data_IF_310766321971
#
_entry.id   IF_310766321971
#
_cell.length_a   1.000
_cell.length_b   1.000
_cell.length_c   1.000
_cell.angle_alpha   90.00
_cell.angle_beta   90.00
_cell.angle_gamma   90.00
#
_symmetry.space_group_name_H-M   'P 1'
#
loop_
_entity.id
_entity.type
_entity.pdbx_description
1 polymer ?
#
# COMPACT_ATOMS: atom_id res chain seq x y z
N UNK A 1 7.83 8.70 -3.07
CA UNK A 1 8.75 6.95 -3.06
C UNK A 1 9.95 7.06 -4.48
N UNK A 2 10.80 6.19 -4.53
CA UNK A 2 11.45 6.36 -5.54
C UNK A 2 11.42 4.58 -5.97
N UNK A 3 11.70 4.48 -7.21
CA UNK A 3 11.90 2.64 -7.98
C UNK A 3 12.62 2.12 -7.17
N UNK A 4 12.65 1.05 -7.17
CA UNK A 4 13.73 0.25 -6.80
C UNK A 4 14.27 0.28 -5.06
N UNK A 5 13.62 0.99 -4.29
CA UNK A 5 13.76 1.23 -2.95
C UNK A 5 12.82 0.49 -1.95
N UNK A 6 12.80 0.40 -0.44
CA UNK A 6 11.97 -0.31 -0.25
C UNK A 6 11.38 0.51 1.12
N UNK A 7 10.40 1.33 0.36
CA UNK A 7 9.97 2.27 1.04
C UNK A 7 8.63 1.72 2.44
N UNK A 8 8.44 2.33 3.45
CA UNK A 8 7.59 1.76 4.78
C UNK A 8 6.57 2.64 4.32
N UNK A 9 5.54 2.03 4.40
CA UNK A 9 4.39 2.96 4.20
C UNK A 9 3.16 2.91 5.64
N UNK A 10 2.80 3.77 6.20
CA UNK A 10 1.47 3.87 7.65
C UNK A 10 0.56 4.69 7.26
N UNK A 11 -0.36 4.29 8.07
CA UNK A 11 -2.00 4.81 8.07
C UNK A 11 -2.60 4.19 8.75
N UNK A 12 -3.70 4.95 9.25
CA UNK A 12 -4.33 4.72 10.31
C UNK A 12 -6.00 4.40 10.37
N UNK A 13 -6.40 3.04 10.87
CA UNK A 13 -7.95 2.92 10.30
C UNK A 13 -8.79 3.07 11.65
N UNK A 14 -10.00 3.87 11.46
CA UNK A 14 -11.09 3.85 12.42
C UNK A 14 -11.45 2.96 13.12
N UNK A 15 -10.94 1.68 13.05
CA UNK A 15 -11.73 0.19 13.55
C UNK A 15 -10.32 -0.16 14.55
N UNK A 16 -10.93 -1.12 15.86
CA UNK A 16 -9.80 -1.83 16.33
C UNK A 16 -9.46 -3.15 15.56
N UNK A 17 -8.29 -3.65 15.40
CA UNK A 17 -7.73 -4.90 14.76
C UNK A 17 -8.43 -5.90 15.15
N UNK A 18 -9.32 -6.21 15.87
CA UNK A 18 -10.08 -7.33 16.19
C UNK A 18 -11.36 -7.33 15.87
N UNK A 19 -12.03 -6.11 15.04
CA UNK A 19 -13.07 -5.76 14.40
C UNK A 19 -12.88 -6.17 13.02
N UNK A 20 -11.66 -6.12 12.41
CA UNK A 20 -11.32 -6.04 11.19
C UNK A 20 -11.33 -7.59 10.25
N UNK A 21 -11.96 -8.00 9.25
CA UNK A 21 -11.85 -9.23 9.15
C UNK A 21 -10.64 -9.16 7.51
N UNK A 22 -10.62 -8.53 7.16
CA UNK A 22 -9.54 -8.26 6.00
C UNK A 22 -9.49 -6.88 5.64
N UNK A 23 -8.44 -6.63 5.01
CA UNK A 23 -7.65 -5.30 5.12
C UNK A 23 -7.23 -5.48 3.39
N UNK A 24 -7.53 -4.61 2.23
CA UNK A 24 -7.17 -4.49 0.76
C UNK A 24 -6.42 -3.33 0.84
N UNK A 25 -4.98 -2.49 0.51
CA UNK A 25 -4.02 -1.98 0.26
C UNK A 25 -3.67 -2.01 -1.48
N UNK A 26 -4.46 -1.31 -2.25
CA UNK A 26 -4.33 -1.53 -3.67
C UNK A 26 -3.39 -0.10 -4.33
N UNK A 27 -2.63 -0.09 -4.99
CA UNK A 27 -1.26 0.92 -5.35
C UNK A 27 -1.86 0.70 -6.90
N UNK A 28 -2.25 1.97 -7.92
CA UNK A 28 -2.80 1.95 -9.19
C UNK A 28 -1.71 2.84 -9.74
N UNK A 29 -1.41 2.95 -11.16
CA UNK A 29 -1.10 4.53 -12.10
C UNK A 29 -2.22 4.43 -12.84
N UNK A 30 -2.46 5.81 -13.28
CA UNK A 30 -2.97 5.36 -14.91
C UNK A 30 -4.17 4.38 -15.04
N UNK A 31 -4.65 3.90 -14.08
CA UNK A 31 -6.06 3.16 -13.76
C UNK A 31 -5.76 2.16 -14.06
N UNK A 32 -4.27 1.87 -13.84
CA UNK A 32 -3.93 -0.01 -13.79
C UNK A 32 -3.78 0.00 -12.53
N UNK A 33 -4.44 -0.90 -11.70
CA UNK A 33 -4.18 -1.82 -10.23
C UNK A 33 -2.39 -2.25 -10.42
N UNK A 34 -1.86 -2.29 -9.74
CA UNK A 34 -0.08 -2.36 -9.83
C UNK A 34 0.60 -3.52 -8.85
N UNK A 35 -0.28 -3.41 -7.72
CA UNK A 35 0.02 -4.17 -6.50
C UNK A 35 -1.12 -3.85 -5.84
N UNK A 36 -1.21 -5.21 -4.72
CA UNK A 36 -2.51 -5.26 -3.94
C UNK A 36 -1.43 -5.79 -2.77
N UNK A 37 -1.94 -5.65 -1.87
CA UNK A 37 -1.55 -5.73 -0.58
C UNK A 37 -2.60 -6.05 0.75
N UNK A 38 -2.62 -7.49 1.06
CA UNK A 38 -3.45 -8.02 2.05
C UNK A 38 -3.23 -7.89 3.77
N UNK A 39 -4.22 -8.04 4.16
CA UNK A 39 -4.03 -7.88 6.15
C UNK A 39 -3.06 -8.71 6.48
N UNK A 40 -2.88 -9.78 5.76
CA UNK A 40 -1.78 -10.49 6.99
C UNK A 40 -0.19 -10.18 6.41
N UNK A 41 -0.32 -9.71 5.16
CA UNK A 41 0.89 -8.58 5.05
C UNK A 41 1.18 -7.59 5.62
N UNK A 42 0.69 -7.23 6.54
CA UNK A 42 0.49 -6.13 7.04
C UNK A 42 1.14 -5.94 8.42
N UNK A 43 1.73 -5.23 8.83
CA UNK A 43 2.22 -5.24 10.42
C UNK A 43 0.66 -3.89 10.92
N UNK A 44 0.57 -4.15 12.87
CA UNK A 44 0.22 -3.77 12.88
C UNK A 44 0.60 -3.17 14.74
N UNK A 45 0.81 -1.93 14.95
CA UNK A 45 1.38 -1.88 16.24
C UNK A 45 1.12 -0.24 16.82
N UNK A 46 0.74 -0.41 18.19
CA UNK A 46 0.41 1.76 18.64
C UNK A 46 -0.59 2.05 17.73
N UNK A 47 -1.43 1.37 17.13
CA UNK A 47 -2.51 2.14 16.54
C UNK A 47 -2.43 2.17 15.18
N UNK A 48 -1.06 1.89 14.54
CA UNK A 48 -0.74 2.36 13.45
C UNK A 48 -0.45 0.95 12.29
N UNK A 49 -1.13 0.50 11.22
CA UNK A 49 -0.82 0.13 10.39
C UNK A 49 0.10 0.12 9.13
N UNK A 50 1.26 -0.68 8.64
CA UNK A 50 2.33 -0.33 8.10
C UNK A 50 2.40 -1.76 7.10
N UNK A 51 3.25 -1.66 5.80
CA UNK A 51 3.74 -2.45 4.84
C UNK A 51 4.79 -2.00 4.46
N UNK A 52 5.87 -2.60 4.09
CA UNK A 52 7.05 -2.57 3.75
C UNK A 52 7.08 -2.82 2.41
N UNK A 53 7.81 -2.17 1.00
CA UNK A 53 7.31 -2.30 -0.23
C UNK A 53 8.72 -2.97 -0.60
N UNK A 54 9.48 -4.12 -1.24
CA UNK A 54 10.60 -4.63 -2.23
C UNK A 54 10.87 -3.92 -2.90
N UNK A 55 11.92 -4.20 -3.56
CA UNK A 55 12.49 -3.59 -4.75
C UNK A 55 12.04 -3.49 -6.21
N UNK A 56 11.66 -5.15 -6.02
CA UNK A 56 10.45 -5.39 -7.16
C UNK A 56 9.74 -5.12 -7.11
N UNK A 57 9.08 -4.71 -6.08
CA UNK A 57 7.46 -4.05 -5.66
C UNK A 57 7.36 -2.44 -6.30
N UNK A 58 8.34 -1.51 -5.70
CA UNK A 58 8.42 -0.06 -6.25
C UNK A 58 9.04 -0.51 -7.57
N UNK A 59 9.57 -1.47 -8.30
CA UNK A 59 9.85 -1.79 -9.89
C UNK A 59 8.63 -1.68 -10.51
N UNK A 60 7.48 -1.84 -10.35
CA UNK A 60 6.51 -1.95 -11.14
C UNK A 60 5.78 -0.89 -11.54
N UNK A 61 6.04 0.61 -10.70
CA UNK A 61 5.71 1.65 -11.06
C UNK A 61 6.32 2.30 -12.04
N UNK A 62 5.73 3.70 -12.83
CA UNK A 62 6.71 4.36 -13.19
C UNK A 62 6.66 6.04 -12.72
N UNK A 63 7.78 6.90 -13.29
CA UNK A 63 8.01 7.91 -13.12
C UNK A 63 6.82 8.59 -13.24
N UNK A 64 5.69 8.46 -12.50
CA UNK A 64 4.59 9.76 -12.53
C UNK A 64 3.72 9.14 -10.94
N UNK A 65 2.91 10.15 -10.86
CA UNK A 65 1.67 9.72 -9.50
C UNK A 65 1.29 8.41 -9.90
N UNK A 66 1.24 8.13 -8.39
CA UNK A 66 0.22 6.98 -8.31
C UNK A 66 -0.76 7.24 -6.59
N UNK A 67 -1.70 6.22 -7.22
CA UNK A 67 -2.81 6.38 -5.89
C UNK A 67 -2.78 4.93 -5.14
N UNK A 68 -3.05 5.65 -3.88
CA UNK A 68 -3.60 4.00 -2.97
C UNK A 68 -4.69 4.15 -2.40
N UNK A 69 -5.12 3.19 -2.05
CA UNK A 69 -6.48 2.76 -1.50
C UNK A 69 -6.44 2.03 -0.70
N UNK A 70 -7.04 2.03 0.17
CA UNK A 70 -7.70 1.13 1.07
C UNK A 70 -8.81 0.56 1.31
N UNK A 71 -9.28 -0.79 1.35
CA UNK A 71 -10.57 -1.22 1.51
C UNK A 71 -10.52 -1.92 3.05
N UNK A 72 -11.89 -1.81 3.99
CA UNK A 72 -11.69 -2.51 4.92
C UNK A 72 -12.95 -3.47 4.89
N UNK A 73 -12.90 -4.78 5.65
CA UNK A 73 -14.05 -5.63 5.16
C UNK A 73 -14.40 -5.76 7.01
N UNK A 74 -15.37 -5.34 7.72
CA UNK A 74 -15.27 -5.88 9.29
C UNK A 74 -16.01 -7.04 9.44
N UNK A 75 -15.77 -7.39 10.89
CA UNK A 75 -16.51 -8.74 10.83
C UNK A 75 -18.02 -8.90 10.99
N UNK A 76 -18.64 -7.87 10.41
CA UNK A 76 -19.89 -7.52 10.63
C UNK A 76 -20.77 -7.85 9.29
N UNK A 77 -19.24 -7.79 7.88
CA UNK A 77 -19.68 -8.09 6.99
C UNK A 77 -20.05 -6.52 6.00
N UNK A 78 -19.75 -5.74 6.70
CA UNK A 78 -19.50 -3.79 6.32
C UNK A 78 -18.21 -4.04 5.65
N UNK A 79 -18.40 -2.89 4.28
CA UNK A 79 -16.87 -3.01 3.41
C UNK A 79 -17.02 -1.39 3.45
N UNK A 80 -15.94 -0.74 3.88
CA UNK A 80 -15.65 0.61 4.09
C UNK A 80 -14.55 0.97 2.47
N UNK A 81 -14.57 1.56 1.75
CA UNK A 81 -13.20 1.91 1.05
C UNK A 81 -12.89 3.38 1.91
N UNK A 82 -11.67 3.62 1.94
CA UNK A 82 -10.79 5.02 2.45
C UNK A 82 -10.55 6.13 1.84
N UNK A 83 -10.11 6.84 1.73
CA UNK A 83 -9.95 8.42 0.48
C UNK A 83 -9.08 7.57 -0.45
N UNK A 84 -8.91 7.97 -1.52
CA UNK A 84 -7.52 7.85 -2.24
C UNK A 84 -6.61 8.54 -2.23
N UNK A 85 -5.32 8.21 -1.59
CA UNK A 85 -4.18 9.62 -1.74
C UNK A 85 -3.10 8.95 -2.85
N UNK A 86 -2.40 10.36 -3.16
CA UNK A 86 -1.33 10.38 -3.67
C UNK A 86 -0.20 10.23 -3.70
N UNK A 87 0.63 9.65 -4.09
CA UNK A 87 2.16 9.49 -4.02
C UNK A 87 3.38 9.56 -4.89
N UNK A 88 4.22 10.82 -5.28
CA UNK A 88 4.99 11.03 -6.10
C UNK A 88 5.90 9.77 -6.21
N UNK A 89 5.88 9.81 -7.57
CA UNK A 89 6.80 8.19 -7.66
C UNK A 89 7.72 8.61 -8.87
N UNK A 90 9.38 8.56 -8.30
CA UNK A 90 10.57 8.77 -8.54
C UNK A 90 11.48 7.94 -9.57
N UNK A 91 11.68 8.01 -10.62
CA UNK A 91 12.86 7.13 -11.15
C UNK A 91 13.66 6.80 -10.50
N UNK A 92 14.94 6.28 -10.83
CA UNK A 92 16.70 6.19 -10.35
C UNK A 92 17.40 5.89 -11.49
N UNK A 93 18.66 6.10 -11.81
CA UNK A 93 19.56 6.02 -12.66
C UNK A 93 19.22 4.27 -13.00
N UNK A 94 19.54 3.48 -12.10
CA UNK A 94 20.14 2.01 -12.28
C UNK A 94 19.02 1.47 -11.41
N UNK A 95 17.67 0.65 -12.03
CA UNK A 95 16.70 -0.29 -11.34
C UNK A 95 17.14 -1.20 -11.23
N UNK A 96 18.40 -1.83 -11.30
CA UNK A 96 18.46 -3.21 -11.13
C UNK A 96 18.38 -3.86 -9.44
N UNK A 97 17.62 -4.74 -9.42
CA UNK A 97 17.64 -5.05 -7.86
C UNK A 97 18.85 -5.87 -7.20
N UNK A 98 19.19 -4.97 -5.82
CA UNK A 98 20.42 -5.37 -5.36
C UNK A 98 20.36 -6.61 -4.63
N UNK A 99 21.20 -7.07 -4.43
CA UNK A 99 20.72 -8.81 -3.71
C UNK A 99 22.07 -8.45 -2.54
#
# INVERSE_FOLDING_TARGET
MYRASTPTHYFRLPYAPEEIKEIWLTYSQNGVNLLRKTMDELSYGDGVWSIRLTQEETNKFSDMWATAQIRVLLNNGDSFPSEKFKLAVHDVLDDEVMV
#
